data_IF_350801895344
#
_entry.id   IF_350801895344
#
_cell.length_a   1.000
_cell.length_b   1.000
_cell.length_c   1.000
_cell.angle_alpha   90.00
_cell.angle_beta   90.00
_cell.angle_gamma   90.00
#
_symmetry.space_group_name_H-M   'P 1'
#
loop_
_entity.id
_entity.type
_entity.pdbx_description
1 polymer ?
#
# COMPACT_ATOMS: atom_id res chain seq x y z
N UNK A 1 10.73 3.75 16.15
CA UNK A 1 9.88 5.07 16.74
C UNK A 1 9.98 5.45 17.98
N UNK A 2 10.52 4.70 18.93
CA UNK A 2 11.18 4.55 20.68
C UNK A 2 12.24 6.02 20.26
N UNK A 3 12.87 5.74 19.17
CA UNK A 3 14.15 6.89 19.16
C UNK A 3 13.64 8.62 19.30
N UNK A 4 12.59 8.77 18.52
CA UNK A 4 11.90 9.81 18.34
C UNK A 4 11.63 10.69 19.80
N UNK A 5 11.04 9.43 20.85
CA UNK A 5 11.02 9.42 22.32
C UNK A 5 12.02 10.01 23.24
N UNK A 6 12.91 9.27 22.60
CA UNK A 6 14.76 9.15 23.61
C UNK A 6 15.52 10.73 22.87
N UNK A 7 14.83 10.48 22.20
CA UNK A 7 15.67 12.97 21.32
C UNK A 7 14.46 13.35 20.78
N UNK A 8 13.77 13.96 21.94
CA UNK A 8 12.92 14.86 21.18
C UNK A 8 13.85 15.75 20.97
N UNK A 9 14.18 16.39 19.36
CA UNK A 9 14.29 17.72 19.03
C UNK A 9 13.78 18.98 19.62
N UNK A 10 14.27 20.14 19.51
CA UNK A 10 14.02 21.28 20.10
C UNK A 10 12.56 21.69 20.24
N UNK A 11 11.69 21.49 19.43
CA UNK A 11 10.25 21.23 18.86
C UNK A 11 9.33 20.06 19.52
N UNK A 12 10.09 18.90 19.68
CA UNK A 12 9.27 17.95 20.53
C UNK A 12 9.64 16.68 19.39
N UNK A 13 9.53 15.67 19.72
CA UNK A 13 10.06 14.34 19.17
C UNK A 13 8.80 14.10 17.78
N UNK A 14 7.74 14.73 17.58
CA UNK A 14 6.93 13.98 16.58
C UNK A 14 6.87 15.61 15.58
N UNK A 15 7.38 16.65 16.12
CA UNK A 15 7.63 17.71 15.53
C UNK A 15 7.72 17.86 14.08
N UNK A 16 7.17 18.68 13.01
CA UNK A 16 7.63 18.81 12.01
C UNK A 16 8.50 19.11 11.00
N UNK A 17 9.44 20.19 12.46
CA UNK A 17 10.17 20.56 12.39
C UNK A 17 11.69 20.30 13.01
N UNK A 18 12.92 19.78 12.59
CA UNK A 18 13.88 19.62 14.13
C UNK A 18 13.31 18.21 14.53
N UNK A 19 12.73 17.69 13.93
CA UNK A 19 12.78 16.43 14.57
C UNK A 19 14.04 15.23 14.42
N UNK A 20 14.20 13.92 15.25
CA UNK A 20 15.72 13.18 15.01
C UNK A 20 15.72 12.48 13.68
N UNK A 21 14.73 12.30 12.99
CA UNK A 21 14.95 12.10 11.94
C UNK A 21 15.21 12.42 10.58
N UNK A 22 15.09 13.76 10.39
CA UNK A 22 15.61 15.28 9.80
C UNK A 22 17.09 15.75 10.54
N UNK A 23 17.43 15.06 11.89
CA UNK A 23 18.89 15.54 12.12
C UNK A 23 19.86 14.26 11.91
N UNK A 24 18.93 13.27 11.53
CA UNK A 24 20.06 12.02 10.87
C UNK A 24 19.98 12.20 9.59
N UNK A 25 18.63 12.50 8.47
CA UNK A 25 18.65 12.71 7.21
C UNK A 25 19.79 13.68 6.97
N UNK A 26 19.75 14.70 7.61
CA UNK A 26 20.90 15.91 7.32
C UNK A 26 22.26 15.83 7.63
N UNK A 27 22.30 14.58 8.37
CA UNK A 27 23.31 14.50 8.75
C UNK A 27 24.37 13.18 7.74
N UNK A 28 23.74 11.96 7.54
CA UNK A 28 24.16 11.15 6.33
C UNK A 28 23.72 11.70 5.25
N UNK A 29 22.63 12.50 4.59
CA UNK A 29 22.59 12.20 3.42
C UNK A 29 22.66 13.77 3.04
N UNK A 30 22.77 14.76 3.66
CA UNK A 30 23.56 16.41 3.78
C UNK A 30 22.40 16.94 3.65
N UNK A 31 20.62 16.70 3.06
CA UNK A 31 19.96 17.22 2.70
C UNK A 31 18.59 16.34 3.29
N UNK A 32 17.24 17.11 3.38
CA UNK A 32 16.21 16.31 3.88
C UNK A 32 15.12 16.49 2.72
N UNK A 33 14.27 15.47 2.77
CA UNK A 33 13.46 15.14 2.18
C UNK A 33 12.12 15.97 1.77
N UNK A 34 11.38 17.04 0.63
CA UNK A 34 10.05 17.14 0.69
C UNK A 34 9.40 16.94 1.35
N UNK A 35 8.26 17.56 2.16
CA UNK A 35 7.26 16.86 2.55
C UNK A 35 7.25 16.13 3.76
N UNK A 36 8.42 16.39 4.48
CA UNK A 36 9.24 16.20 6.22
C UNK A 36 8.62 14.35 5.98
N UNK A 37 9.24 13.41 4.89
CA UNK A 37 9.56 12.37 5.18
C UNK A 37 11.19 11.97 5.37
N UNK A 38 11.25 10.80 6.50
CA UNK A 38 12.32 10.76 7.29
C UNK A 38 12.99 9.32 6.72
N UNK A 39 14.07 8.92 6.66
CA UNK A 39 14.73 8.10 6.24
C UNK A 39 14.56 6.66 7.01
N UNK A 40 14.50 7.01 8.14
CA UNK A 40 14.34 6.10 9.64
C UNK A 40 13.03 5.30 9.34
N UNK A 41 12.05 5.97 9.00
CA UNK A 41 10.46 5.40 8.38
C UNK A 41 10.98 3.93 7.78
N UNK A 42 12.06 3.79 7.09
CA UNK A 42 12.94 2.02 6.63
C UNK A 42 12.55 1.02 7.81
N UNK A 43 13.02 1.20 9.02
CA UNK A 43 12.21 0.20 9.87
C UNK A 43 10.89 -0.56 10.02
N UNK A 44 9.93 0.72 10.19
CA UNK A 44 8.65 0.50 10.20
C UNK A 44 7.96 -0.44 8.90
N UNK A 45 8.98 0.32 7.99
CA UNK A 45 8.18 -0.18 6.47
C UNK A 45 8.71 -1.91 6.89
N UNK A 46 9.79 -2.26 6.94
CA UNK A 46 10.49 -3.57 7.30
C UNK A 46 9.58 -4.27 7.67
N UNK A 47 9.34 -3.42 9.16
CA UNK A 47 7.97 -4.73 9.97
C UNK A 47 7.19 -5.20 9.30
N UNK A 48 6.74 -3.95 8.76
CA UNK A 48 5.08 -4.19 7.79
C UNK A 48 5.05 -5.19 6.84
N UNK A 49 6.82 -5.36 6.12
CA UNK A 49 7.03 -6.26 5.15
C UNK A 49 6.71 -7.97 5.45
N UNK A 50 7.22 -7.83 6.97
CA UNK A 50 7.73 -8.93 7.64
C UNK A 50 6.01 -9.37 7.54
N UNK A 51 5.50 -8.45 8.51
CA UNK A 51 3.69 -8.61 8.84
C UNK A 51 3.26 -9.75 7.24
N UNK A 52 3.52 -9.11 6.36
CA UNK A 52 3.07 -9.47 4.82
C UNK A 52 3.58 -10.74 4.82
N UNK A 53 4.96 -11.21 4.73
CA UNK A 53 5.47 -12.12 4.34
C UNK A 53 4.92 -13.22 5.68
N UNK A 54 5.07 -13.11 6.64
CA UNK A 54 4.22 -14.29 8.06
C UNK A 54 3.36 -14.40 7.47
N UNK A 55 1.70 -13.16 7.08
CA UNK A 55 1.01 -13.89 6.69
C UNK A 55 0.36 -14.90 5.71
N UNK A 56 1.79 -14.77 4.61
CA UNK A 56 1.79 -15.70 3.58
C UNK A 56 2.13 -16.82 3.34
N UNK A 57 3.15 -16.79 4.70
CA UNK A 57 3.47 -18.14 4.73
C UNK A 57 2.58 -19.07 6.31
N UNK A 58 1.66 -17.99 6.78
CA UNK A 58 0.37 -18.79 7.56
C UNK A 58 -0.54 -19.26 6.33
N UNK A 59 -0.69 -18.64 5.46
CA UNK A 59 -1.49 -18.89 4.30
C UNK A 59 -1.23 -20.01 3.06
N UNK A 60 0.14 -20.38 3.34
CA UNK A 60 0.59 -21.12 2.56
C UNK A 60 0.46 -22.71 3.27
N UNK A 61 0.80 -22.57 5.10
CA UNK A 61 0.92 -23.51 5.68
C UNK A 61 -0.16 -24.89 5.37
N UNK A 62 0.31 -26.42 6.04
CA UNK A 62 -0.76 -27.19 6.50
C UNK A 62 -1.84 -27.13 7.02
N UNK A 63 -1.92 -26.18 7.79
CA UNK A 63 -3.15 -25.89 8.58
C UNK A 63 -4.37 -25.80 7.73
N UNK A 64 -5.83 -26.60 9.29
CA UNK A 64 -7.06 -26.53 8.61
C UNK A 64 -7.46 -24.51 8.49
N UNK A 65 -8.39 -24.80 7.41
CA UNK A 65 -8.77 -23.08 7.15
C UNK A 65 -9.16 -22.49 8.44
N UNK A 66 -10.29 -23.28 9.36
CA UNK A 66 -10.76 -22.62 10.44
C UNK A 66 -9.66 -21.90 11.29
N UNK A 67 -8.46 -22.72 11.41
CA UNK A 67 -7.38 -22.45 12.18
C UNK A 67 -7.03 -21.27 11.81
N UNK A 68 -6.67 -21.03 10.63
CA UNK A 68 -5.82 -19.70 9.34
C UNK A 68 -6.67 -18.47 9.80
N UNK A 69 -7.75 -18.53 9.70
CA UNK A 69 -8.86 -17.61 9.88
C UNK A 69 -8.97 -17.10 11.68
N UNK A 70 -9.32 -18.38 12.22
CA UNK A 70 -8.54 -17.58 13.86
C UNK A 70 -7.44 -16.90 13.91
N UNK A 71 -6.68 -17.14 13.50
CA UNK A 71 -5.15 -16.98 14.10
C UNK A 71 -4.91 -15.22 13.18
N UNK A 72 -5.33 -15.32 12.05
CA UNK A 72 -5.78 -13.96 11.09
C UNK A 72 -6.71 -12.90 11.71
N UNK A 73 -7.63 -13.18 12.43
CA UNK A 73 -8.83 -12.43 13.27
C UNK A 73 -7.69 -11.80 14.50
N UNK A 74 -7.82 -13.00 14.91
CA UNK A 74 -7.32 -13.16 16.35
C UNK A 74 -5.89 -11.74 16.49
N UNK A 75 -4.84 -11.89 15.44
CA UNK A 75 -4.23 -10.71 15.01
C UNK A 75 -4.22 -9.68 14.29
N UNK A 76 -5.38 -9.73 13.59
CA UNK A 76 -5.84 -8.36 13.35
C UNK A 76 -6.95 -7.36 14.90
N UNK A 77 -7.22 -8.62 15.17
CA UNK A 77 -7.72 -8.02 16.82
C UNK A 77 -6.26 -7.24 17.34
N UNK A 78 -5.48 -7.84 17.72
CA UNK A 78 -4.44 -7.63 18.64
C UNK A 78 -3.64 -6.60 17.76
N UNK A 79 -3.50 -6.41 16.37
CA UNK A 79 -2.82 -5.42 15.66
C UNK A 79 -3.70 -3.96 15.95
N UNK A 80 -5.30 -4.27 16.74
CA UNK A 80 -5.95 -3.08 16.26
C UNK A 80 -5.46 -2.05 17.75
N UNK A 81 -5.69 -3.24 18.54
CA UNK A 81 -5.32 -3.03 20.02
C UNK A 81 -4.42 -2.74 20.41
N UNK A 82 -3.29 -3.05 20.07
CA UNK A 82 -2.05 -2.29 20.31
C UNK A 82 -1.67 -1.14 19.49
N UNK A 83 -1.94 -1.27 18.37
CA UNK A 83 -2.27 0.59 17.25
C UNK A 83 -2.85 1.35 18.63
N UNK A 84 -3.75 1.23 18.81
CA UNK A 84 -4.73 2.00 19.84
C UNK A 84 -4.15 2.39 20.62
N UNK A 85 -3.84 1.44 21.90
CA UNK A 85 -3.19 1.67 22.86
C UNK A 85 -1.56 2.29 22.52
N UNK A 86 -0.85 1.98 21.65
CA UNK A 86 0.42 2.71 21.20
C UNK A 86 0.10 4.45 21.04
N UNK A 87 -1.20 4.79 20.47
CA UNK A 87 -1.90 6.05 19.90
C UNK A 87 -1.73 6.84 20.89
N UNK A 88 -1.42 6.02 22.41
CA UNK A 88 -1.70 6.90 23.45
C UNK A 88 -0.50 7.95 24.04
N UNK A 89 0.35 7.18 23.50
CA UNK A 89 1.80 7.39 23.38
C UNK A 89 2.67 8.25 22.51
N UNK A 90 2.55 7.52 21.65
CA UNK A 90 2.78 7.79 19.78
C UNK A 90 1.66 8.04 19.31
N UNK A 91 1.55 9.23 18.69
CA UNK A 91 0.14 9.76 17.79
C UNK A 91 0.82 9.53 16.54
N UNK A 92 -0.40 8.55 15.95
CA UNK A 92 -0.74 8.33 14.81
C UNK A 92 -0.55 9.48 13.72
N UNK A 93 0.46 9.29 12.97
CA UNK A 93 1.50 9.96 12.56
C UNK A 93 1.71 9.47 11.07
N UNK A 94 0.39 9.76 9.57
CA UNK A 94 1.15 8.77 8.64
C UNK A 94 2.23 9.26 7.51
N UNK A 95 2.50 10.41 8.06
CA UNK A 95 3.68 11.16 7.22
C UNK A 95 4.93 10.79 7.77
N UNK A 96 5.06 10.18 9.22
CA UNK A 96 6.53 9.63 9.64
C UNK A 96 6.60 8.53 10.19
N UNK A 97 5.56 7.83 9.92
CA UNK A 97 5.32 6.38 9.78
C UNK A 97 5.72 6.02 11.09
N UNK A 98 5.23 6.64 12.00
CA UNK A 98 4.69 6.17 13.76
C UNK A 98 4.55 4.70 13.64
N UNK A 99 5.38 4.16 14.65
CA UNK A 99 4.74 2.31 15.50
C UNK A 99 3.08 2.24 15.57
N UNK A 100 2.58 3.32 16.30
CA UNK A 100 1.09 3.35 16.64
C UNK A 100 0.58 3.38 15.11
N UNK A 101 0.67 4.29 14.22
CA UNK A 101 0.05 4.50 12.68
C UNK A 101 0.78 3.04 12.14
N UNK A 102 1.82 2.22 12.21
CA UNK A 102 1.99 0.98 11.68
C UNK A 102 1.20 -0.15 12.22
N UNK A 103 0.95 -0.33 13.43
CA UNK A 103 0.00 -1.51 13.65
C UNK A 103 -1.23 -1.28 13.38
N UNK A 104 -1.70 -0.19 13.60
CA UNK A 104 -2.89 0.20 13.16
C UNK A 104 -3.50 0.22 11.55
N UNK A 105 -2.37 0.30 10.62
CA UNK A 105 -2.30 0.29 9.23
C UNK A 105 -2.21 -1.38 8.99
N UNK A 106 -1.28 -2.37 9.59
CA UNK A 106 -1.45 -3.52 9.79
C UNK A 106 -2.65 -4.11 9.85
N UNK A 107 -3.30 -4.02 11.17
CA UNK A 107 -4.81 -4.52 11.36
C UNK A 107 -5.88 -3.62 10.14
N UNK A 108 -5.99 -3.00 9.56
CA UNK A 108 -6.56 -2.59 8.52
C UNK A 108 -6.32 -3.78 7.10
N UNK A 109 -5.06 -3.72 6.97
CA UNK A 109 -4.47 -4.72 5.86
C UNK A 109 -4.67 -6.13 6.12
N UNK A 110 -4.62 -6.94 7.23
CA UNK A 110 -4.87 -8.18 7.95
C UNK A 110 -6.28 -8.29 7.85
N UNK A 111 -7.02 -7.33 8.28
CA UNK A 111 -8.63 -7.08 8.14
C UNK A 111 -9.20 -7.56 6.67
N UNK A 112 -8.56 -7.25 6.20
CA UNK A 112 -8.91 -6.74 4.04
C UNK A 112 -8.75 -8.53 3.98
N UNK A 113 -7.34 -8.70 4.31
CA UNK A 113 -6.91 -10.08 3.75
C UNK A 113 -8.17 -11.24 4.31
N UNK A 114 -8.33 -11.27 5.72
CA UNK A 114 -9.15 -11.92 6.00
C UNK A 114 -10.86 -11.87 5.41
N UNK A 115 -11.42 -10.38 4.98
CA UNK A 115 -12.42 -10.11 4.10
C UNK A 115 -12.42 -11.24 3.27
N UNK A 116 -11.32 -10.92 1.76
CA UNK A 116 -10.59 -11.76 0.35
C UNK A 116 -10.86 -13.11 0.71
N UNK A 117 -10.08 -13.98 2.15
CA UNK A 117 -10.79 -14.95 2.29
C UNK A 117 -11.62 -15.35 2.33
N UNK A 118 -12.78 -14.50 3.11
CA UNK A 118 -13.86 -15.34 3.19
C UNK A 118 -14.78 -15.18 1.79
N UNK A 119 -14.93 -14.09 0.95
CA UNK A 119 -15.47 -13.74 -0.08
C UNK A 119 -15.45 -14.64 -1.19
N UNK A 120 -13.85 -15.06 -1.19
CA UNK A 120 -13.18 -15.87 -2.29
C UNK A 120 -13.11 -17.61 -2.26
N UNK A 121 -12.87 -17.96 -1.06
CA UNK A 121 -12.84 -18.78 -0.68
C UNK A 121 -13.74 -19.38 0.06
N UNK A 122 -14.36 -19.11 1.24
CA UNK A 122 -16.05 -19.72 1.74
C UNK A 122 -17.07 -19.53 1.16
N UNK A 123 -17.67 -18.20 0.76
CA UNK A 123 -18.12 -17.92 -0.86
C UNK A 123 -18.29 -18.27 -2.25
N UNK A 124 -16.99 -18.51 -2.07
CA UNK A 124 -16.90 -18.77 -3.38
C UNK A 124 -16.99 -18.17 -4.69
N UNK A 125 -17.17 -17.00 -4.51
CA UNK A 125 -17.25 -15.80 -5.00
C UNK A 125 -15.74 -15.29 -5.81
N UNK A 126 -15.27 -15.83 -6.78
CA UNK A 126 -14.18 -15.61 -7.40
C UNK A 126 -14.29 -14.87 -8.64
N UNK A 127 -15.29 -14.48 -9.31
CA UNK A 127 -15.73 -14.32 -10.43
C UNK A 127 -14.95 -12.26 -10.26
N UNK A 128 -16.08 -11.67 -9.19
CA UNK A 128 -15.22 -10.39 -9.11
C UNK A 128 -13.87 -9.95 -8.89
N UNK A 129 -12.67 -11.19 -8.16
CA UNK A 129 -11.69 -11.11 -7.68
C UNK A 129 -10.65 -10.89 -8.88
N UNK A 130 -11.51 -11.21 -10.40
CA UNK A 130 -10.79 -11.75 -11.86
C UNK A 130 -9.71 -10.40 -11.83
N UNK A 131 -10.60 -9.06 -12.13
CA UNK A 131 -9.35 -8.07 -12.64
C UNK A 131 -8.70 -7.49 -11.71
N UNK A 132 -8.63 -7.90 -10.63
CA UNK A 132 -8.17 -7.83 -9.65
C UNK A 132 -6.51 -8.52 -9.40
N UNK A 133 -6.53 -9.75 -9.62
CA UNK A 133 -5.92 -10.88 -10.08
C UNK A 133 -4.85 -10.33 -11.18
N UNK A 134 -5.58 -10.13 -12.50
CA UNK A 134 -4.75 -9.87 -13.47
C UNK A 134 -4.06 -8.75 -13.34
N UNK A 135 -3.75 -7.76 -12.51
CA UNK A 135 -3.24 -6.94 -12.23
C UNK A 135 -2.20 -6.84 -11.03
N UNK A 136 -2.81 -7.47 -10.26
CA UNK A 136 -1.99 -8.07 -9.18
C UNK A 136 -1.07 -9.11 -9.57
N UNK A 137 -0.92 -9.78 -10.46
CA UNK A 137 0.28 -11.13 -11.19
C UNK A 137 1.09 -10.14 -11.63
N UNK A 138 0.91 -8.60 -12.49
CA UNK A 138 1.92 -8.35 -13.14
C UNK A 138 1.75 -6.67 -12.58
N UNK A 139 2.13 -6.54 -11.38
CA UNK A 139 2.18 -5.44 -9.74
C UNK A 139 3.09 -4.86 -10.47
N UNK A 140 4.22 -5.56 -10.87
CA UNK A 140 6.20 -4.50 -11.35
C UNK A 140 5.67 -3.96 -12.69
N UNK A 141 5.09 -4.49 -13.64
CA UNK A 141 4.91 -4.32 -15.08
C UNK A 141 3.61 -2.69 -14.59
N UNK A 142 2.60 -2.75 -14.17
CA UNK A 142 1.79 -1.92 -14.06
C UNK A 142 2.73 -0.42 -13.06
N UNK A 143 3.43 -0.86 -11.72
CA UNK A 143 3.88 0.09 -11.51
C UNK A 143 4.97 0.53 -12.33
N UNK A 144 5.79 0.03 -13.61
CA UNK A 144 6.86 0.72 -14.47
C UNK A 144 5.72 0.95 -14.96
N UNK A 145 4.62 0.93 -15.59
CA UNK A 145 3.96 1.68 -17.17
C UNK A 145 3.59 2.81 -16.20
N UNK A 146 2.98 3.16 -15.03
CA UNK A 146 2.49 4.06 -14.70
C UNK A 146 3.19 4.80 -14.18
N UNK A 147 4.75 5.24 -14.33
CA UNK A 147 5.76 6.01 -14.51
C UNK A 147 6.25 6.63 -15.78
N UNK A 148 6.43 5.63 -16.62
CA UNK A 148 7.35 5.55 -18.01
C UNK A 148 5.80 5.83 -19.28
N UNK A 149 4.83 5.49 -19.47
CA UNK A 149 3.94 4.98 -20.43
C UNK A 149 3.00 5.86 -20.18
N UNK A 150 2.33 5.84 -18.46
CA UNK A 150 1.06 6.28 -18.57
C UNK A 150 0.82 8.18 -18.77
N UNK A 151 1.31 8.99 -19.11
CA UNK A 151 1.70 9.52 -19.98
C UNK A 151 1.46 9.95 -21.42
N UNK A 152 2.18 9.07 -22.16
CA UNK A 152 1.71 8.49 -23.49
C UNK A 152 0.51 8.09 -23.94
N UNK A 153 -0.02 7.15 -23.14
CA UNK A 153 -1.22 6.96 -22.81
C UNK A 153 -2.10 7.97 -22.82
N UNK A 154 -2.19 8.53 -22.08
CA UNK A 154 -3.15 9.85 -22.12
C UNK A 154 -3.29 10.69 -23.64
N UNK A 155 -2.01 10.88 -23.56
CA UNK A 155 -2.55 11.41 -24.72
C UNK A 155 -3.05 11.04 -26.14
N UNK A 156 -2.51 9.45 -26.14
CA UNK A 156 -3.57 8.42 -27.20
C UNK A 156 -4.59 8.59 -26.75
N UNK A 157 -5.21 8.25 -25.92
CA UNK A 157 -6.77 8.43 -25.24
C UNK A 157 -7.07 10.02 -25.84
N UNK A 158 -6.58 10.69 -25.12
CA UNK A 158 -6.92 12.09 -25.30
C UNK A 158 -7.04 12.34 -27.16
N UNK A 159 -6.70 11.94 -27.94
CA UNK A 159 -6.63 12.11 -29.48
C UNK A 159 -7.20 11.41 -30.35
N UNK A 160 -7.97 9.94 -29.58
CA UNK A 160 -8.73 9.56 -30.18
C UNK A 160 -10.41 9.52 -29.60
N UNK A 161 -10.34 10.01 -28.69
CA UNK A 161 -11.77 10.24 -27.41
C UNK A 161 -11.73 12.04 -27.85
N UNK A 162 -11.15 12.86 -28.18
CA UNK A 162 -11.14 13.93 -27.91
C UNK A 162 -11.14 15.30 -26.46
N UNK A 163 -10.95 14.33 -25.56
CA UNK A 163 -10.52 14.63 -24.32
C UNK A 163 -11.89 13.90 -23.61
N UNK A 164 -13.29 13.47 -24.25
CA UNK A 164 -14.28 13.65 -23.67
C UNK A 164 -15.32 14.91 -23.37
N UNK A 165 -14.57 15.95 -24.39
CA UNK A 165 -15.09 17.29 -24.14
C UNK A 165 -17.06 17.12 -24.18
N UNK A 166 -17.81 16.24 -24.96
CA UNK A 166 -19.10 16.16 -25.10
C UNK A 166 -19.36 15.72 -23.59
N UNK A 167 -18.47 15.24 -22.34
CA UNK A 167 -19.14 14.70 -20.93
C UNK A 167 -19.28 16.21 -20.14
N UNK A 168 -18.33 17.39 -20.04
CA UNK A 168 -18.02 18.21 -19.86
C UNK A 168 -17.84 18.14 -18.91
N UNK A 169 -18.45 18.05 -17.34
CA UNK A 169 -17.72 18.10 -15.97
C UNK A 169 -16.78 17.14 -15.62
N UNK A 170 -17.46 15.75 -16.26
CA UNK A 170 -16.78 14.61 -15.74
C UNK A 170 -15.73 13.94 -16.93
N UNK A 171 -15.54 14.98 -17.91
CA UNK A 171 -14.77 14.43 -18.66
C UNK A 171 -13.03 14.07 -18.38
N UNK A 172 -12.65 14.83 -17.00
CA UNK A 172 -11.40 14.28 -16.57
C UNK A 172 -11.51 12.99 -15.54
N UNK A 173 -12.48 12.70 -15.02
CA UNK A 173 -12.87 11.26 -14.86
C UNK A 173 -12.81 10.11 -16.26
N UNK A 174 -13.85 10.01 -16.80
CA UNK A 174 -13.65 9.77 -18.14
C UNK A 174 -12.50 9.35 -18.80
N UNK A 175 -11.72 10.58 -19.39
CA UNK A 175 -10.58 10.05 -19.38
C UNK A 175 -9.49 9.31 -18.50
N UNK A 176 -9.23 9.34 -17.40
CA UNK A 176 -8.58 8.51 -16.44
C UNK A 176 -9.17 7.13 -16.06
N UNK A 177 -10.69 7.26 -16.05
CA UNK A 177 -11.09 5.35 -16.29
C UNK A 177 -10.91 5.42 -17.68
N UNK A 178 -10.95 5.55 -19.00
CA UNK A 178 -9.87 4.94 -20.38
C UNK A 178 -8.73 5.10 -20.24
N UNK A 179 -7.86 5.53 -19.57
CA UNK A 179 -6.82 5.22 -19.53
C UNK A 179 -6.16 4.32 -18.24
N UNK A 180 -7.13 4.03 -17.11
CA UNK A 180 -6.98 2.68 -16.43
C UNK A 180 -7.42 1.89 -16.99
N UNK A 181 -8.45 1.68 -18.25
CA UNK A 181 -8.93 0.57 -19.50
C UNK A 181 -7.56 -0.02 -19.75
N UNK A 182 -7.45 0.78 -20.46
CA UNK A 182 -6.03 0.94 -21.39
C UNK A 182 -5.05 0.17 -20.86
N UNK A 183 -4.57 0.36 -19.83
CA UNK A 183 -3.80 -0.11 -18.75
C UNK A 183 -3.59 -1.72 -18.11
N UNK A 184 -5.17 -1.99 -18.27
CA UNK A 184 -5.86 -3.21 -17.49
C UNK A 184 -5.66 -3.82 -18.89
N UNK A 185 -6.13 -3.37 -19.98
CA UNK A 185 -6.31 -4.58 -21.13
C UNK A 185 -4.50 -4.98 -21.25
N UNK A 186 -3.52 -3.68 -21.51
CA UNK A 186 -2.56 -4.48 -21.67
C UNK A 186 -1.86 -5.64 -20.60
N UNK A 187 -2.20 -5.50 -19.02
CA UNK A 187 -2.12 -6.55 -17.92
C UNK A 187 -2.53 -7.84 -18.26
N UNK A 188 -4.23 -7.77 -19.23
CA UNK A 188 -4.68 -8.62 -19.57
C UNK A 188 -4.31 -9.42 -20.25
N UNK A 189 -3.53 -8.94 -21.39
CA UNK A 189 -2.33 -9.61 -22.72
C UNK A 189 -1.95 -10.01 -22.11
N UNK A 190 -0.97 -9.53 -21.27
CA UNK A 190 0.35 -10.30 -20.72
C UNK A 190 0.13 -11.20 -19.41
N UNK A 191 -1.32 -11.64 -19.24
CA UNK A 191 -1.82 -12.42 -18.13
C UNK A 191 -1.86 -13.56 -19.20
N UNK A 192 -3.23 -13.20 -20.66
CA UNK A 192 -3.39 -13.94 -21.42
C UNK A 192 -1.73 -14.74 -22.06
N UNK A 193 -1.00 -13.99 -21.90
CA UNK A 193 -0.02 -14.79 -22.91
C UNK A 193 1.37 -15.37 -21.68
N UNK A 194 1.21 -15.63 -20.24
CA UNK A 194 1.50 -15.85 -19.21
C UNK A 194 2.84 -15.31 -19.43
N UNK A 195 3.20 -13.78 -19.68
CA UNK A 195 4.45 -13.09 -19.57
C UNK A 195 4.32 -12.83 -18.50
N UNK A 196 4.76 -13.10 -16.82
CA UNK A 196 5.03 -12.54 -16.20
C UNK A 196 6.45 -11.74 -15.62
N UNK A 197 6.58 -10.71 -15.73
CA UNK A 197 7.86 -9.87 -15.22
C UNK A 197 7.71 -10.09 -13.61
N UNK A 198 8.85 -10.59 -13.47
CA UNK A 198 9.19 -10.66 -12.02
C UNK A 198 10.90 -10.33 -12.27
N UNK A 199 11.43 -9.86 -10.95
CA UNK A 199 12.64 -8.90 -10.63
C UNK A 199 13.47 -10.55 -10.02
#
# INVERSE_FOLDING_TARGET
>A
SALFYFFPGPAGAFSREGNIGQVIDRALLGYNYPGYYVTINFISSTVTTLFGAWTGTLLRSPRPRAEKLKILAATTVAAFASGMALAQVIPNVKRLWTASFTLYSAGWVLLMMLGFILVIDVWGKRRWAFPLLVVGMNSVFIYSAGFLIKGSINRWVSAFSGDFKFIGTLAPVAQSCAVMLVLWCFCYWLYKHKIFIKV
#
